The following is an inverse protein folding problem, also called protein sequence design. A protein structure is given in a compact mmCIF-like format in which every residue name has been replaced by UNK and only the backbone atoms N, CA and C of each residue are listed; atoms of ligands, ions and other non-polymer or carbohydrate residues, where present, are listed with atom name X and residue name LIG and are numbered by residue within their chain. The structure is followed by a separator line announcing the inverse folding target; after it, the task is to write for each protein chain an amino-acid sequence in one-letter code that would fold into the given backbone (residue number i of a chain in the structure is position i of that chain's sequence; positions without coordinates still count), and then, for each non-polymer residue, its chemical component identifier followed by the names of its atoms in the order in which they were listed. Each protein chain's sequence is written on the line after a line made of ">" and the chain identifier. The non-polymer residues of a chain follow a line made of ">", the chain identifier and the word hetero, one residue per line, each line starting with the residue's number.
data_IF_902742189446
#
_entry.id   IF_902742189446
#
_cell.length_a   1.000
_cell.length_b   1.000
_cell.length_c   1.000
_cell.angle_alpha   90.00
_cell.angle_beta   90.00
_cell.angle_gamma   90.00
#
_symmetry.space_group_name_H-M   'P 1'
#
loop_
_entity.id
_entity.type
_entity.pdbx_description
1 polymer ?
#
# COMPACT_ATOMS: atom_id res chain seq x y z
N UNK A 1 -13.62 -14.56 25.18
CA UNK A 1 -14.50 -14.93 24.64
C UNK A 1 -14.70 -14.29 22.94
N UNK A 2 -14.34 -12.92 22.60
CA UNK A 2 -14.54 -12.85 21.44
C UNK A 2 -13.13 -13.05 20.60
N UNK A 3 -12.09 -13.44 21.37
CA UNK A 3 -10.91 -13.68 20.22
C UNK A 3 -11.16 -15.30 20.20
N UNK A 4 -11.77 -16.26 20.96
CA UNK A 4 -12.00 -16.99 20.49
C UNK A 4 -13.03 -17.88 18.88
N UNK A 5 -13.86 -16.88 18.74
CA UNK A 5 -15.18 -17.03 17.94
C UNK A 5 -14.08 -16.57 16.62
N UNK A 6 -13.23 -15.29 16.31
CA UNK A 6 -12.54 -15.12 15.58
C UNK A 6 -11.07 -15.84 15.09
N UNK A 7 -10.73 -16.33 16.02
CA UNK A 7 -9.52 -17.44 15.78
C UNK A 7 -9.93 -18.42 15.67
N UNK A 8 -11.54 -18.80 15.76
CA UNK A 8 -12.41 -20.33 14.79
C UNK A 8 -12.22 -20.08 13.58
N UNK A 9 -13.21 -18.61 13.10
CA UNK A 9 -13.17 -18.14 11.42
C UNK A 9 -12.16 -17.97 11.22
N UNK A 10 -11.25 -17.16 11.54
CA UNK A 10 -9.79 -17.04 10.48
C UNK A 10 -9.24 -18.17 10.78
N UNK A 11 -8.85 -19.10 11.87
CA UNK A 11 -8.61 -20.68 11.60
C UNK A 11 -9.31 -21.60 10.47
N UNK A 12 -10.80 -21.80 10.44
CA UNK A 12 -11.15 -22.32 9.51
C UNK A 12 -10.87 -21.77 7.96
N UNK A 13 -10.90 -20.62 7.49
CA UNK A 13 -10.90 -20.11 6.56
C UNK A 13 -9.57 -20.19 6.33
N UNK A 14 -8.21 -19.43 7.03
CA UNK A 14 -7.03 -20.09 7.25
C UNK A 14 -6.53 -21.87 7.15
N UNK A 15 -7.37 -22.91 7.77
CA UNK A 15 -7.02 -24.19 7.33
C UNK A 15 -7.67 -24.66 6.11
N UNK A 16 -8.71 -23.70 5.36
CA UNK A 16 -8.59 -24.10 4.33
C UNK A 16 -8.27 -23.34 2.79
N UNK A 17 -7.62 -22.50 3.43
CA UNK A 17 -6.42 -21.77 2.75
C UNK A 17 -5.00 -22.83 2.71
N UNK A 18 -5.02 -22.78 3.55
CA UNK A 18 -3.48 -23.91 3.66
C UNK A 18 -3.88 -24.91 3.49
N UNK A 19 -4.53 -25.65 3.40
CA UNK A 19 -4.64 -26.56 2.33
C UNK A 19 -4.41 -27.11 1.07
N UNK A 20 -4.31 -25.71 0.34
CA UNK A 20 -4.14 -25.14 -1.14
C UNK A 20 -2.24 -25.12 -1.31
N UNK A 21 -1.45 -24.84 -0.42
CA UNK A 21 -0.27 -24.28 -0.48
C UNK A 21 0.89 -25.13 -0.42
N UNK A 22 0.74 -26.30 0.26
CA UNK A 22 1.67 -27.51 0.42
C UNK A 22 1.59 -29.11 0.08
N UNK A 23 2.16 -29.57 -0.57
CA UNK A 23 2.01 -31.12 -1.08
C UNK A 23 0.83 -31.71 -0.30
N UNK A 24 0.98 -33.23 -0.90
CA UNK A 24 -0.03 -34.39 -0.20
C UNK A 24 0.54 -34.45 0.83
N UNK A 25 -0.14 -33.97 2.03
CA UNK A 25 -0.55 -34.59 3.07
C UNK A 25 -1.37 -34.40 3.86
N UNK A 26 -2.92 -34.86 3.17
CA UNK A 26 -4.12 -34.83 3.78
C UNK A 26 -4.31 -34.97 5.36
N UNK A 27 -4.20 -34.08 5.91
CA UNK A 27 -5.22 -33.43 6.82
C UNK A 27 -6.59 -33.28 5.92
N UNK A 28 -7.65 -34.91 6.04
CA UNK A 28 -9.15 -34.91 5.58
C UNK A 28 -9.88 -34.22 6.78
N UNK A 29 -9.62 -32.40 6.37
CA UNK A 29 -10.68 -31.94 7.63
C UNK A 29 -12.14 -32.22 6.69
N UNK A 30 -12.61 -33.19 7.51
CA UNK A 30 -14.31 -33.44 7.02
C UNK A 30 -14.84 -32.37 7.96
N UNK A 31 -15.11 -31.27 6.53
CA UNK A 31 -16.12 -30.49 6.58
C UNK A 31 -17.16 -31.21 5.87
N UNK A 32 -18.51 -30.64 6.75
CA UNK A 32 -19.92 -30.94 6.41
C UNK A 32 -20.20 -29.64 5.73
N UNK A 33 -20.50 -29.55 4.81
CA UNK A 33 -21.42 -28.95 3.79
C UNK A 33 -22.85 -28.55 4.39
N UNK A 34 -23.27 -29.67 4.82
CA UNK A 34 -24.32 -29.52 5.85
C UNK A 34 -24.86 -28.19 6.00
N UNK A 35 -23.99 -27.81 7.19
CA UNK A 35 -24.31 -26.37 7.71
C UNK A 35 -23.83 -25.60 7.75
N UNK A 36 -23.76 -25.16 5.70
CA UNK A 36 -23.57 -23.89 5.15
C UNK A 36 -24.88 -23.56 4.68
N UNK A 37 -26.08 -22.78 4.99
CA UNK A 37 -26.85 -22.45 4.52
C UNK A 37 -27.02 -20.59 4.53
N UNK A 38 -28.14 -20.30 3.18
CA UNK A 38 -28.50 -18.83 3.83
C UNK A 38 -28.45 -18.52 4.51
N UNK A 39 -29.49 -18.51 5.84
CA UNK A 39 -29.48 -17.91 7.15
C UNK A 39 -28.22 -17.98 7.66
N UNK A 40 -27.52 -19.14 7.52
CA UNK A 40 -26.37 -18.86 8.82
C UNK A 40 -25.29 -18.07 8.05
N UNK A 41 -24.99 -17.48 6.69
CA UNK A 41 -24.45 -16.88 6.44
C UNK A 41 -25.20 -15.44 6.47
N UNK A 42 -26.26 -15.00 6.31
CA UNK A 42 -26.86 -13.65 7.16
C UNK A 42 -26.41 -14.02 7.95
N UNK A 43 -26.56 -14.88 9.34
CA UNK A 43 -26.72 -14.05 10.82
C UNK A 43 -25.25 -13.41 10.67
N UNK A 44 -24.24 -14.32 9.58
CA UNK A 44 -22.66 -13.99 9.95
C UNK A 44 -22.51 -12.55 9.59
N UNK A 45 -22.95 -11.92 8.36
CA UNK A 45 -23.33 -10.85 7.75
C UNK A 45 -23.47 -9.70 9.28
N UNK A 46 -25.05 -10.36 10.17
CA UNK A 46 -25.43 -9.47 11.02
C UNK A 46 -24.25 -9.53 12.27
N UNK A 47 -24.11 -10.27 12.73
CA UNK A 47 -22.75 -10.33 13.48
C UNK A 47 -21.58 -9.07 13.23
N UNK A 48 -21.25 -9.53 12.31
CA UNK A 48 -20.18 -8.24 11.82
C UNK A 48 -20.58 -6.98 12.07
N UNK A 49 -21.63 -6.79 11.60
CA UNK A 49 -22.02 -5.78 12.03
C UNK A 49 -22.06 -5.01 13.72
N UNK A 50 -22.70 -6.24 14.68
CA UNK A 50 -22.23 -5.92 16.20
C UNK A 50 -20.90 -5.91 16.15
N UNK A 51 -19.88 -6.53 15.38
CA UNK A 51 -18.42 -6.49 15.86
C UNK A 51 -17.61 -5.25 14.92
N UNK A 52 -18.50 -4.00 14.44
CA UNK A 52 -18.33 -2.24 14.23
C UNK A 52 -17.62 -3.05 12.67
N UNK A 53 -17.62 -3.91 12.16
CA UNK A 53 -16.99 -4.25 10.68
C UNK A 53 -18.54 -3.54 9.60
N UNK A 54 -17.40 -2.38 8.60
CA UNK A 54 -18.30 -1.79 7.74
C UNK A 54 -18.58 -2.91 6.74
N UNK A 55 -19.61 -2.18 5.74
CA UNK A 55 -20.40 -2.41 4.93
C UNK A 55 -19.40 -2.95 3.54
N UNK A 56 -17.80 -2.51 3.45
CA UNK A 56 -16.88 -2.61 2.25
C UNK A 56 -16.25 -3.54 2.80
N UNK A 57 -15.89 -4.22 4.06
CA UNK A 57 -15.58 -5.50 4.86
C UNK A 57 -16.44 -6.79 4.80
N UNK A 58 -17.82 -6.41 4.76
CA UNK A 58 -18.66 -7.38 4.70
C UNK A 58 -18.90 -7.88 3.19
N UNK A 59 -18.51 -6.67 2.51
CA UNK A 59 -18.50 -7.62 0.53
C UNK A 59 -17.12 -7.99 0.40
N UNK A 60 -16.08 -7.80 1.07
CA UNK A 60 -14.55 -8.81 0.68
C UNK A 60 -15.51 -9.95 1.30
N UNK A 61 -15.47 -10.44 2.57
CA UNK A 61 -16.00 -11.48 3.06
C UNK A 61 -16.85 -12.29 2.35
N UNK A 62 -17.73 -11.64 1.82
CA UNK A 62 -18.62 -12.23 0.80
C UNK A 62 -18.05 -12.54 -0.48
N UNK A 63 -17.12 -12.09 -0.53
CA UNK A 63 -16.61 -12.44 -1.95
C UNK A 63 -15.63 -13.65 -2.06
N UNK A 64 -14.95 -14.12 -0.84
CA UNK A 64 -13.83 -14.94 -0.40
C UNK A 64 -15.35 -15.85 -0.39
N UNK A 65 -16.04 -15.70 0.57
CA UNK A 65 -17.10 -16.79 0.33
C UNK A 65 -17.69 -17.50 -0.66
N UNK A 66 -17.70 -16.76 -1.75
CA UNK A 66 -18.38 -17.03 -2.97
C UNK A 66 -17.04 -17.99 -3.60
N UNK A 67 -15.94 -17.69 -3.68
CA UNK A 67 -14.83 -18.24 -4.21
C UNK A 67 -14.88 -19.78 -3.58
N UNK A 68 -14.84 -19.68 -2.17
CA UNK A 68 -15.10 -21.11 -1.56
C UNK A 68 -16.50 -21.84 -2.21
N UNK A 69 -17.25 -21.51 -2.52
CA UNK A 69 -18.64 -22.09 -2.75
C UNK A 69 -18.35 -22.43 -4.22
N UNK A 70 -17.50 -21.93 -4.94
CA UNK A 70 -17.71 -21.82 -6.65
C UNK A 70 -16.19 -23.18 -6.54
N UNK A 71 -15.44 -23.43 -5.71
CA UNK A 71 -14.59 -24.55 -5.51
C UNK A 71 -15.24 -25.32 -4.86
N UNK A 72 -16.18 -26.02 -3.83
CA UNK A 72 -16.67 -26.77 -3.63
C UNK A 72 -18.14 -27.38 -4.54
N UNK A 73 -18.62 -26.45 -5.36
CA UNK A 73 -19.40 -27.06 -6.50
C UNK A 73 -18.49 -27.56 -7.64
N UNK A 74 -17.66 -27.02 -7.99
CA UNK A 74 -16.66 -27.49 -8.74
C UNK A 74 -16.49 -28.66 -8.65
N UNK A 75 -15.66 -29.20 -7.31
CA UNK A 75 -15.01 -30.62 -6.79
C UNK A 75 -16.27 -31.30 -6.88
N UNK A 76 -17.13 -31.37 -6.37
CA UNK A 76 -18.80 -31.89 -6.03
C UNK A 76 -19.12 -31.93 -7.45
N UNK A 77 -19.19 -31.51 -8.57
CA UNK A 77 -19.63 -31.30 -10.13
C UNK A 77 -18.24 -32.63 -10.74
N UNK A 78 -16.77 -32.91 -10.14
CA UNK A 78 -16.33 -33.40 -11.00
C UNK A 78 -16.21 -34.91 -10.15
N UNK A 79 -17.04 -35.28 -9.20
CA UNK A 79 -17.21 -35.76 -8.29
C UNK A 79 -18.52 -36.88 -8.25
N UNK A 80 -19.51 -36.78 -9.60
CA UNK A 80 -21.19 -36.70 -8.97
C UNK A 80 -21.30 -38.19 -8.98
N UNK A 81 -21.48 -38.47 -8.08
CA UNK A 81 -22.24 -40.01 -8.04
C UNK A 81 -23.81 -39.40 -7.49
N UNK A 82 -25.10 -40.75 -7.89
CA UNK A 82 -26.05 -40.27 -7.86
C UNK A 82 -26.86 -39.61 -6.32
N UNK A 83 -26.20 -39.79 -5.23
CA UNK A 83 -25.71 -39.87 -3.61
C UNK A 83 -25.35 -38.11 -3.82
N UNK A 84 -24.63 -37.57 -4.72
CA UNK A 84 -24.30 -36.39 -4.18
C UNK A 84 -25.20 -35.45 -5.04
N UNK A 85 -25.80 -35.56 -5.94
CA UNK A 85 -26.55 -34.67 -6.87
C UNK A 85 -27.28 -33.45 -5.90
N UNK A 86 -27.86 -34.08 -4.43
CA UNK A 86 -28.84 -33.14 -3.93
C UNK A 86 -28.10 -32.06 -3.31
N UNK A 87 -26.40 -32.64 -3.00
CA UNK A 87 -25.66 -32.18 -1.88
C UNK A 87 -25.22 -30.54 -3.17
N UNK A 88 -24.81 -31.26 -4.15
CA UNK A 88 -24.04 -29.96 -5.41
C UNK A 88 -25.60 -29.11 -5.64
N UNK A 89 -26.73 -29.32 -5.78
CA UNK A 89 -28.16 -28.57 -6.49
C UNK A 89 -28.10 -27.58 -5.02
N UNK A 90 -27.91 -28.31 -3.57
CA UNK A 90 -28.29 -27.06 -2.93
C UNK A 90 -27.29 -26.66 -2.39
N UNK A 91 -25.59 -26.34 -2.48
CA UNK A 91 -24.52 -25.44 -3.08
C UNK A 91 -24.36 -24.88 -4.29
N UNK A 92 -25.40 -24.87 -4.63
CA UNK A 92 -25.66 -24.13 -6.04
C UNK A 92 -26.38 -23.14 -5.95
N UNK A 93 -27.11 -23.46 -5.05
CA UNK A 93 -28.54 -22.49 -4.80
C UNK A 93 -27.84 -22.03 -3.42
N UNK A 94 -27.34 -22.20 -3.19
CA UNK A 94 -26.65 -21.47 -1.86
C UNK A 94 -25.41 -20.25 -2.69
N UNK A 95 -25.40 -21.10 -3.43
CA UNK A 95 -24.19 -20.28 -4.39
C UNK A 95 -24.89 -18.74 -4.86
N UNK A 96 -25.79 -19.20 -6.01
CA UNK A 96 -26.80 -18.11 -6.20
C UNK A 96 -27.33 -16.92 -5.15
N UNK A 97 -27.46 -17.54 -3.89
CA UNK A 97 -28.38 -16.50 -2.83
C UNK A 97 -27.12 -15.78 -2.62
N UNK A 98 -26.12 -15.95 -2.03
CA UNK A 98 -24.62 -15.46 -1.91
C UNK A 98 -24.59 -14.24 -3.03
N UNK A 99 -24.60 -14.73 -4.38
CA UNK A 99 -24.08 -13.74 -5.11
C UNK A 99 -24.98 -12.28 -5.05
N UNK A 100 -26.46 -12.59 -4.90
CA UNK A 100 -27.31 -11.96 -4.58
C UNK A 100 -27.39 -11.13 -3.59
N UNK A 101 -26.56 -11.51 -2.17
CA UNK A 101 -26.42 -10.55 -1.29
C UNK A 101 -25.73 -9.70 -1.69
N UNK A 102 -24.31 -10.31 -2.42
CA UNK A 102 -23.48 -9.69 -2.71
C UNK A 102 -23.94 -8.21 -3.24
N UNK A 103 -24.68 -8.55 -4.70
CA UNK A 103 -24.97 -7.03 -5.13
C UNK A 103 -25.77 -5.98 -4.89
N UNK A 104 -26.62 -6.67 -3.54
CA UNK A 104 -27.28 -6.31 -2.59
C UNK A 104 -25.40 -5.10 -1.70
N UNK A 105 -24.71 -5.47 -1.10
CA UNK A 105 -23.62 -5.01 -0.36
C UNK A 105 -23.13 -4.12 -1.26
N UNK A 106 -22.88 -4.36 -2.86
CA UNK A 106 -21.88 -3.53 -3.87
C UNK A 106 -22.80 -2.29 -3.77
N UNK A 107 -24.18 -2.32 -4.05
CA UNK A 107 -25.21 -1.55 -4.47
C UNK A 107 -25.32 -0.16 -2.90
N UNK A 108 -25.26 -1.27 -1.71
CA UNK A 108 -24.82 -0.20 -0.56
C UNK A 108 -23.64 0.38 -0.08
N UNK A 109 -22.24 0.08 -0.73
CA UNK A 109 -21.33 0.32 -0.74
C UNK A 109 -20.82 1.60 -2.27
N UNK A 110 -21.62 1.47 -2.98
CA UNK A 110 -22.01 2.40 -3.96
C UNK A 110 -22.43 3.86 -3.19
N UNK A 111 -23.66 3.65 -2.93
CA UNK A 111 -24.68 4.67 -1.97
C UNK A 111 -23.62 5.24 -1.13
N UNK A 112 -22.85 5.03 -0.50
CA UNK A 112 -22.40 5.16 1.12
C UNK A 112 -20.91 6.61 0.23
N UNK A 113 -20.55 5.39 -0.43
CA UNK A 113 -19.38 6.28 -1.40
C UNK A 113 -19.84 7.44 -2.21
N UNK A 114 -20.79 7.59 -2.75
CA UNK A 114 -21.82 8.43 -3.69
C UNK A 114 -21.87 9.78 -2.36
N UNK A 115 -22.18 9.48 -1.31
CA UNK A 115 -22.91 9.83 -0.18
C UNK A 115 -21.86 10.92 0.58
N UNK A 116 -20.60 9.97 0.52
CA UNK A 116 -19.70 10.78 1.09
C UNK A 116 -18.94 11.65 0.40
N UNK A 117 -19.11 11.55 -1.38
CA UNK A 117 -18.53 12.02 -1.90
C UNK A 117 -19.45 13.72 -1.68
N UNK A 118 -20.65 13.34 -1.80
CA UNK A 118 -21.25 14.57 -1.79
C UNK A 118 -21.50 15.41 -0.32
N UNK A 119 -20.88 14.97 0.72
CA UNK A 119 -20.04 15.24 1.59
C UNK A 119 -18.91 16.08 1.89
N UNK A 120 -18.34 15.87 1.03
CA UNK A 120 -16.78 15.87 1.16
C UNK A 120 -16.53 17.56 1.14
N UNK A 121 -15.62 17.63 1.87
CA UNK A 121 -14.85 19.16 2.20
C UNK A 121 -13.97 18.65 0.99
N UNK A 122 -13.63 19.96 0.22
CA UNK A 122 -12.59 20.28 -0.98
C UNK A 122 -11.41 19.64 -0.61
N UNK A 123 -10.74 18.96 -1.37
CA UNK A 123 -9.25 18.43 -1.01
C UNK A 123 -8.40 19.31 -0.07
N UNK A 124 -7.28 19.25 0.53
CA UNK A 124 -6.54 19.96 1.12
C UNK A 124 -5.56 20.30 -0.16
N UNK A 125 -5.41 21.98 0.35
CA UNK A 125 -4.36 22.43 -0.63
C UNK A 125 -2.99 21.49 -0.79
N UNK A 126 -2.57 22.17 -1.94
CA UNK A 126 -1.08 21.62 -2.28
C UNK A 126 -0.20 21.93 -0.77
N UNK A 127 -0.38 23.57 -0.70
CA UNK A 127 0.50 23.85 0.70
C UNK A 127 0.24 22.92 1.60
N UNK A 128 -0.99 22.55 2.03
CA UNK A 128 -1.40 21.85 3.06
C UNK A 128 -0.65 20.35 3.10
N UNK A 129 -1.31 19.66 2.12
CA UNK A 129 -0.42 19.43 1.33
C UNK A 129 0.76 18.75 1.83
N UNK A 130 2.12 19.23 1.44
CA UNK A 130 2.99 19.99 1.29
C UNK A 130 3.92 19.92 2.67
N UNK A 131 3.18 20.89 3.69
CA UNK A 131 3.54 21.83 4.89
C UNK A 131 4.71 21.02 5.58
N UNK A 132 4.33 19.47 6.04
CA UNK A 132 5.78 19.10 6.98
C UNK A 132 7.15 18.78 5.93
N UNK A 133 6.86 19.13 4.39
CA UNK A 133 7.97 18.79 3.73
C UNK A 133 8.79 20.49 3.98
N UNK A 134 7.94 21.64 3.66
CA UNK A 134 8.45 22.82 3.92
C UNK A 134 9.30 23.33 5.25
N UNK A 135 8.12 22.77 6.52
CA UNK A 135 8.55 23.14 7.67
C UNK A 135 9.99 22.23 8.04
N UNK A 136 9.95 21.23 7.88
CA UNK A 136 11.24 20.31 7.76
C UNK A 136 12.71 20.26 7.12
N UNK A 137 12.39 21.27 6.12
CA UNK A 137 13.48 20.98 5.17
C UNK A 137 14.59 21.51 5.57
N UNK A 138 14.81 22.56 6.42
CA UNK A 138 16.28 22.69 6.70
C UNK A 138 17.00 22.21 7.29
N UNK A 139 15.54 21.45 8.66
CA UNK A 139 16.99 20.35 9.21
C UNK A 139 17.02 19.14 8.58
N UNK A 140 16.44 18.81 7.41
CA UNK A 140 16.70 17.90 6.23
C UNK A 140 18.05 18.26 5.51
N UNK A 141 17.72 19.23 4.89
CA UNK A 141 19.25 20.03 4.48
C UNK A 141 20.40 20.24 5.32
N UNK A 142 20.37 20.45 6.69
CA UNK A 142 21.50 20.53 7.65
C UNK A 142 21.89 19.15 7.81
N UNK A 143 21.04 17.90 7.87
CA UNK A 143 21.58 16.61 7.74
C UNK A 143 22.12 15.77 6.68
N UNK A 144 21.46 16.46 5.55
CA UNK A 144 22.32 15.83 4.01
C UNK A 144 23.51 16.78 4.49
N UNK A 145 23.77 17.89 4.79
CA UNK A 145 24.89 18.23 4.33
C UNK A 145 25.84 17.91 5.53
N UNK A 146 25.57 17.52 6.70
CA UNK A 146 26.73 17.13 7.80
C UNK A 146 27.16 15.71 7.43
N UNK A 147 26.29 15.05 6.46
CA UNK A 147 26.78 14.22 5.99
C UNK A 147 27.48 13.98 4.57
N UNK A 148 27.72 14.90 3.89
CA UNK A 148 27.76 15.31 2.55
C UNK A 148 29.64 15.95 2.75
N UNK A 149 29.50 16.75 3.94
CA UNK A 149 30.88 17.30 4.21
C UNK A 149 31.69 16.23 5.02
N UNK A 150 31.27 14.91 5.80
CA UNK A 150 31.66 13.77 6.38
C UNK A 150 32.20 13.04 5.01
N UNK A 151 30.96 12.85 4.27
CA UNK A 151 31.80 11.89 2.69
C UNK A 151 32.58 10.69 3.48
N UNK A 152 33.68 9.90 3.52
CA UNK A 152 34.17 8.77 3.59
C UNK A 152 34.16 9.13 5.40
N UNK A 153 33.80 9.72 6.19
CA UNK A 153 33.64 9.61 7.71
C UNK A 153 31.63 9.30 8.15
N UNK A 154 31.32 9.51 6.94
CA UNK A 154 29.65 9.18 7.17
C UNK A 154 29.37 8.33 8.09
N UNK A 155 29.97 7.51 7.93
CA UNK A 155 29.93 6.76 9.08
C UNK A 155 29.66 6.44 10.43
N UNK A 156 30.94 7.43 10.95
CA UNK A 156 30.96 8.05 12.24
C UNK A 156 29.85 8.72 12.29
N UNK A 157 29.05 9.78 11.99
CA UNK A 157 27.82 10.43 11.61
C UNK A 157 25.99 9.48 11.78
N UNK A 158 27.01 8.45 10.72
CA UNK A 158 25.56 7.67 10.55
C UNK A 158 24.54 7.17 12.25
N UNK A 159 23.70 8.14 12.80
CA UNK A 159 23.32 7.22 13.93
C UNK A 159 21.57 7.07 13.40
N UNK A 160 21.03 6.19 14.21
CA UNK A 160 19.68 6.11 14.02
C UNK A 160 18.71 6.68 14.48
N UNK A 161 18.99 8.09 14.66
CA UNK A 161 17.94 9.16 15.17
C UNK A 161 17.96 9.92 12.94
N UNK A 162 18.93 9.96 12.84
CA UNK A 162 19.08 10.24 11.16
C UNK A 162 18.80 9.86 10.82
N UNK A 163 19.01 8.75 10.18
CA UNK A 163 17.96 7.70 9.57
C UNK A 163 17.07 7.18 9.45
N UNK A 164 16.39 7.29 11.16
CA UNK A 164 15.29 7.61 10.62
C UNK A 164 14.38 8.51 10.33
N UNK A 165 15.06 10.06 10.77
CA UNK A 165 14.21 11.22 10.06
C UNK A 165 14.56 11.44 8.46
N UNK A 166 15.79 11.25 7.94
CA UNK A 166 16.33 11.12 7.03
C UNK A 166 15.09 10.11 5.86
N UNK A 167 15.07 8.82 6.47
CA UNK A 167 13.94 7.96 5.78
C UNK A 167 12.48 8.16 5.61
N UNK A 168 12.45 8.73 6.63
CA UNK A 168 10.97 10.04 6.69
C UNK A 168 10.43 10.68 6.00
N UNK A 169 11.41 11.26 5.85
CA UNK A 169 11.84 12.74 4.70
C UNK A 169 11.27 12.59 3.26
N UNK A 170 12.25 11.38 3.16
CA UNK A 170 12.42 11.09 1.59
C UNK A 170 11.54 10.59 1.27
N UNK A 171 10.67 10.03 2.12
CA UNK A 171 9.55 8.82 1.40
C UNK A 171 7.74 9.66 2.01
N UNK A 172 7.90 10.88 2.90
CA UNK A 172 7.29 11.93 3.08
C UNK A 172 7.34 12.17 1.66
N UNK A 173 8.45 12.75 0.73
CA UNK A 173 8.46 13.65 -0.50
C UNK A 173 7.51 12.98 -1.09
N UNK A 174 8.20 11.76 -1.46
CA UNK A 174 7.42 10.68 -2.43
C UNK A 174 6.13 10.36 -2.35
N UNK A 175 5.33 10.49 -1.02
CA UNK A 175 3.81 9.81 -0.68
C UNK A 175 3.28 11.27 -1.02
N UNK A 176 3.57 12.28 -0.57
CA UNK A 176 3.02 14.03 -0.38
C UNK A 176 2.90 14.94 -1.11
N UNK A 177 4.29 14.63 -1.60
CA UNK A 177 4.74 16.09 -2.68
C UNK A 177 4.66 15.04 -4.74
N UNK A 178 4.83 13.37 -4.67
CA UNK A 178 4.64 13.04 -5.93
C UNK A 178 3.63 11.81 -5.83
N UNK A 179 2.80 11.88 -5.38
CA UNK A 179 1.65 11.41 -4.47
C UNK A 179 1.75 9.96 -4.73
N UNK A 180 2.68 9.53 -4.70
CA UNK A 180 3.19 7.92 -4.45
C UNK A 180 2.34 7.25 -3.71
N UNK A 181 1.98 5.61 -3.92
CA UNK A 181 1.62 4.89 -2.62
C UNK A 181 2.58 4.84 -1.79
N UNK A 182 2.10 4.11 -0.49
CA UNK A 182 3.34 4.17 0.37
C UNK A 182 3.83 2.83 -0.11
N UNK A 183 3.74 1.51 -0.44
CA UNK A 183 4.40 0.35 -0.78
C UNK A 183 5.10 0.81 -2.15
N UNK A 184 4.94 2.05 -2.64
CA UNK A 184 6.28 2.23 -4.17
C UNK A 184 6.99 2.77 -3.20
N UNK A 185 7.09 3.40 -2.07
CA UNK A 185 8.34 3.95 -1.33
C UNK A 185 9.01 2.38 -0.93
N UNK A 186 8.17 1.83 -0.42
CA UNK A 186 8.82 0.55 0.79
C UNK A 186 9.21 -0.84 0.05
N UNK A 187 8.99 -0.54 -1.12
CA UNK A 187 9.05 -1.77 -2.35
C UNK A 187 10.24 -1.70 -2.92
N UNK A 188 10.89 -0.01 -3.48
CA UNK A 188 11.60 0.55 -4.42
C UNK A 188 12.89 -0.03 -3.89
N UNK A 189 13.38 -0.32 -4.68
CA UNK A 189 14.70 -1.25 -4.85
C UNK A 189 15.99 -1.00 -5.60
N UNK A 190 16.82 -1.13 -4.96
CA UNK A 190 18.48 -0.37 -5.55
C UNK A 190 18.46 -0.88 -7.13
N UNK A 191 18.42 -2.27 -7.59
CA UNK A 191 18.02 -2.89 -9.04
C UNK A 191 17.56 -1.63 -9.94
N UNK A 192 15.89 -1.56 -9.18
CA UNK A 192 15.11 0.18 -9.79
C UNK A 192 16.06 1.56 -10.14
N UNK A 193 16.64 1.48 -9.08
CA UNK A 193 17.95 2.92 -9.30
C UNK A 193 18.32 3.12 -10.15
N UNK A 194 19.73 1.80 -9.51
CA UNK A 194 20.26 1.79 -10.69
C UNK A 194 20.17 1.65 -12.23
N UNK A 195 19.16 1.12 -12.69
CA UNK A 195 18.42 0.80 -13.82
C UNK A 195 17.92 2.54 -13.95
N UNK A 196 17.44 3.21 -13.55
CA UNK A 196 16.97 4.49 -13.79
C UNK A 196 18.28 5.58 -14.32
N UNK A 197 19.45 4.78 -13.29
CA UNK A 197 20.78 5.71 -13.61
C UNK A 197 21.42 5.68 -14.58
N UNK A 198 21.67 4.37 -15.78
CA UNK A 198 21.85 3.93 -16.76
C UNK A 198 20.97 4.73 -17.99
N UNK A 199 19.98 4.69 -17.81
CA UNK A 199 18.48 5.54 -18.70
C UNK A 199 19.24 6.86 -18.75
N UNK A 200 18.77 7.35 -19.81
CA UNK A 200 18.64 8.85 -20.46
C UNK A 200 18.27 9.58 -19.33
N UNK A 201 18.07 11.11 -18.89
CA UNK A 201 17.60 12.15 -18.17
C UNK A 201 16.74 12.36 -19.46
N UNK A 202 14.93 12.71 -19.02
CA UNK A 202 14.11 12.92 -19.75
C UNK A 202 14.66 14.64 -18.91
N UNK A 203 14.80 15.55 -20.23
CA UNK A 203 14.60 16.57 -19.98
C UNK A 203 13.16 17.61 -20.25
N UNK A 204 12.84 18.02 -18.95
CA UNK A 204 11.00 18.47 -18.78
C UNK A 204 11.17 20.06 -18.40
N UNK A 205 10.58 20.99 -19.40
CA UNK A 205 10.55 22.28 -18.61
C UNK A 205 12.09 22.77 -18.90
N UNK A 206 13.15 22.12 -19.07
CA UNK A 206 14.55 22.40 -19.49
C UNK A 206 15.37 21.92 -17.99
N UNK A 207 14.44 21.43 -17.39
CA UNK A 207 15.61 20.54 -16.22
C UNK A 207 15.74 18.98 -16.43
N UNK A 208 16.94 18.42 -16.27
CA UNK A 208 16.52 17.18 -16.29
C UNK A 208 16.25 16.15 -15.08
N UNK A 209 15.08 15.10 -15.21
CA UNK A 209 14.57 14.47 -14.54
C UNK A 209 15.09 12.97 -14.58
N UNK A 210 15.27 12.44 -13.20
CA UNK A 210 15.66 10.70 -13.50
C UNK A 210 14.51 10.21 -13.35
N UNK A 211 14.31 9.19 -14.15
CA UNK A 211 12.90 8.33 -14.02
C UNK A 211 13.16 7.53 -13.38
N UNK A 212 12.59 6.74 -12.30
CA UNK A 212 12.90 5.54 -11.87
C UNK A 212 11.32 4.80 -12.06
N UNK A 213 11.61 3.94 -13.29
CA UNK A 213 10.67 2.79 -13.25
C UNK A 213 10.12 1.57 -11.99
N UNK A 214 8.86 1.51 -11.12
CA UNK A 214 8.63 0.75 -10.16
C UNK A 214 7.53 -0.45 -10.16
N UNK A 215 7.51 -1.34 -9.55
CA UNK A 215 6.55 -2.04 -9.89
C UNK A 215 5.47 -1.32 -8.43
N UNK A 216 4.16 -1.33 -9.02
CA UNK A 216 3.14 -1.12 -8.16
C UNK A 216 2.06 -2.10 -8.13
N UNK A 217 2.39 -3.42 -7.22
CA UNK A 217 1.33 -4.31 -7.06
C UNK A 217 0.11 -3.92 -6.29
N UNK A 218 -1.08 -4.19 -6.87
CA UNK A 218 -1.94 -4.03 -6.35
C UNK A 218 -2.98 -5.46 -6.07
N UNK A 219 -3.64 -5.79 -4.92
CA UNK A 219 -4.78 -7.30 -5.23
C UNK A 219 -5.12 -7.45 -6.75
N UNK A 220 -4.97 -6.75 -7.41
CA UNK A 220 -5.80 -7.07 -8.37
C UNK A 220 -5.28 -7.24 -9.86
N UNK A 221 -4.01 -6.03 -10.17
CA UNK A 221 -2.64 -6.32 -10.84
C UNK A 221 -1.22 -5.40 -10.46
N UNK A 222 -0.59 -5.83 -11.41
CA UNK A 222 0.52 -5.02 -11.44
C UNK A 222 0.19 -3.81 -11.97
N UNK A 223 0.81 -2.74 -11.83
CA UNK A 223 0.87 -1.51 -12.74
C UNK A 223 2.24 -1.18 -13.03
N UNK A 224 2.84 -0.87 -13.74
CA UNK A 224 4.19 0.00 -13.95
C UNK A 224 4.24 1.74 -13.59
N UNK A 225 4.74 1.88 -12.15
CA UNK A 225 4.28 3.57 -11.40
C UNK A 225 6.18 3.53 -12.34
N UNK A 226 5.94 4.89 -11.88
CA UNK A 226 7.19 5.78 -12.41
C UNK A 226 7.67 7.40 -11.23
N UNK A 227 8.63 6.94 -10.31
CA UNK A 227 9.13 8.29 -10.12
C UNK A 227 9.96 9.13 -10.64
N UNK A 228 9.47 10.44 -10.24
CA UNK A 228 10.23 11.50 -11.09
C UNK A 228 11.22 11.91 -10.22
N UNK A 229 12.09 12.36 -10.03
CA UNK A 229 13.41 12.89 -9.36
C UNK A 229 13.99 14.14 -10.43
N UNK A 230 13.66 15.33 -9.34
CA UNK A 230 13.79 16.26 -9.79
C UNK A 230 15.79 16.73 -9.99
N UNK A 231 16.47 17.64 -10.16
CA UNK A 231 18.05 17.30 -10.30
C UNK A 231 18.71 17.33 -8.10
N UNK A 232 17.61 18.26 -8.07
CA UNK A 232 17.84 18.28 -6.68
C UNK A 232 17.42 16.76 -5.70
N UNK A 233 16.03 16.56 -5.75
CA UNK A 233 15.57 14.95 -5.65
C UNK A 233 16.55 13.92 -5.67
N UNK A 234 17.35 14.00 -7.05
CA UNK A 234 18.18 13.07 -7.77
C UNK A 234 19.90 12.70 -6.81
N UNK A 235 20.17 14.11 -6.56
CA UNK A 235 21.09 14.50 -5.32
C UNK A 235 20.79 13.79 -4.44
N UNK A 236 20.06 14.16 -3.43
CA UNK A 236 19.47 13.64 -2.41
C UNK A 236 19.58 12.05 -2.02
N UNK A 237 19.05 11.59 -3.19
CA UNK A 237 18.98 10.05 -3.51
C UNK A 237 20.52 9.55 -3.47
N UNK A 238 20.86 10.04 -4.44
CA UNK A 238 22.29 9.76 -4.39
C UNK A 238 23.40 10.01 -3.49
N UNK A 239 23.44 10.79 -2.90
CA UNK A 239 23.40 10.80 -1.01
C UNK A 239 22.74 9.84 -0.38
N UNK A 240 21.93 9.71 -0.19
CA UNK A 240 21.33 8.32 0.38
C UNK A 240 21.71 7.44 0.39
N UNK A 241 21.68 6.68 -1.24
CA UNK A 241 22.37 5.18 -1.61
C UNK A 241 24.14 5.41 -1.37
N UNK A 242 24.86 5.73 -1.76
CA UNK A 242 26.41 6.37 -1.61
C UNK A 242 26.94 6.42 -0.17
N UNK A 243 26.14 7.01 0.59
CA UNK A 243 26.70 7.57 1.76
C UNK A 243 26.35 6.98 2.91
N UNK A 244 24.71 7.09 3.27
CA UNK A 244 24.04 6.70 4.65
C UNK A 244 23.73 4.87 4.50
N UNK A 245 23.51 5.12 3.32
CA UNK A 245 22.88 3.27 3.26
C UNK A 245 24.37 2.55 3.18
N UNK A 246 25.35 3.33 2.54
CA UNK A 246 26.36 2.02 2.34
C UNK A 246 27.63 2.30 3.80
N UNK A 247 27.20 3.58 4.47
CA UNK A 247 27.53 3.03 5.74
C UNK A 247 26.62 2.18 6.93
N UNK A 248 25.54 2.26 6.96
CA UNK A 248 24.67 1.77 7.83
C UNK A 248 25.16 -0.59 7.38
N UNK A 249 25.54 -0.34 6.21
CA UNK A 249 25.97 -1.84 5.09
C UNK A 249 27.25 -1.96 6.09
N UNK A 250 28.04 -1.25 6.09
CA UNK A 250 29.50 -1.35 6.64
C UNK A 250 29.68 -1.60 7.96
N UNK A 251 28.54 -0.55 8.69
CA UNK A 251 28.65 -1.42 10.38
C UNK A 251 27.92 -2.72 10.58
N UNK A 252 26.97 -2.98 9.58
CA UNK A 252 26.60 -3.90 10.11
C UNK A 252 27.02 -5.53 9.55
N UNK A 253 27.75 -5.03 8.57
CA UNK A 253 28.29 -6.20 7.30
C UNK A 253 27.13 -7.18 6.80
N UNK A 254 26.18 -6.26 6.18
CA UNK A 254 24.96 -6.68 5.83
C UNK A 254 24.53 -6.35 4.18
N UNK A 255 23.73 -6.78 3.40
CA UNK A 255 23.18 -6.27 2.25
C UNK A 255 21.89 -6.45 1.96
N UNK A 256 21.16 -5.63 1.39
CA UNK A 256 19.79 -5.92 1.11
C UNK A 256 19.48 -5.26 -0.05
N UNK A 257 18.13 -5.43 -1.17
CA UNK A 257 17.50 -5.29 -2.38
C UNK A 257 17.34 -3.89 -1.68
N UNK A 258 16.33 -3.61 -0.86
CA UNK A 258 15.48 -2.58 -0.87
C UNK A 258 16.22 -1.17 -1.00
N UNK A 259 15.84 0.04 -1.58
CA UNK A 259 16.63 1.14 -1.59
C UNK A 259 16.52 1.93 0.02
N UNK A 260 15.50 1.92 0.52
CA UNK A 260 15.48 2.46 1.90
C UNK A 260 15.20 1.36 2.71
N UNK A 261 16.29 1.88 3.88
CA UNK A 261 16.99 0.79 5.18
C UNK A 261 16.76 1.46 6.46
N UNK A 262 16.17 1.10 7.74
CA UNK A 262 16.72 1.25 8.63
C UNK A 262 18.10 0.96 9.67
N UNK A 263 18.28 1.58 10.24
CA UNK A 263 20.08 2.13 11.15
C UNK A 263 20.27 0.30 11.40
N UNK A 264 19.62 -0.67 11.56
CA UNK A 264 19.78 -2.08 11.74
C UNK A 264 20.11 -2.45 10.50
N UNK A 265 19.66 -2.14 9.40
CA UNK A 265 19.63 -2.67 7.91
C UNK A 265 18.65 -3.30 7.40
N UNK A 266 17.31 -3.31 8.43
CA UNK A 266 16.34 -4.13 8.16
C UNK A 266 15.52 -2.97 6.78
N UNK A 267 14.39 -3.56 5.88
CA UNK A 267 13.64 -2.66 4.99
C UNK A 267 13.17 -1.94 5.76
N UNK A 268 13.16 -0.52 5.18
CA UNK A 268 11.92 0.62 5.85
C UNK A 268 10.09 0.01 5.07
N UNK A 269 10.15 -0.71 6.10
CA UNK A 269 8.03 -0.77 6.07
C UNK A 269 7.43 -0.23 6.35
N UNK A 270 7.47 0.46 7.29
CA UNK A 270 6.38 1.53 8.07
C UNK A 270 6.63 3.19 7.49
N UNK A 271 6.32 3.02 6.20
CA UNK A 271 6.29 4.59 5.74
C UNK A 271 5.30 5.30 6.05
N UNK A 272 4.22 4.99 6.39
CA UNK A 272 2.78 5.68 6.60
C UNK A 272 3.06 6.16 8.14
N UNK A 273 3.46 5.18 9.12
CA UNK A 273 4.04 6.07 10.60
C UNK A 273 4.85 6.64 10.53
N UNK A 274 5.65 6.41 9.89
CA UNK A 274 7.12 7.48 9.18
C UNK A 274 6.28 8.71 9.20
N UNK A 275 5.75 8.81 7.89
CA UNK A 275 5.15 10.34 8.11
C UNK A 275 4.19 10.58 9.04
N UNK A 276 3.63 10.05 9.78
CA UNK A 276 2.89 10.39 10.94
C UNK A 276 3.57 11.06 12.21
N UNK A 277 4.51 10.26 12.17
CA UNK A 277 5.52 10.66 13.35
C UNK A 277 5.89 11.99 12.53
N UNK A 278 6.60 11.94 11.64
CA UNK A 278 6.80 13.23 11.22
C UNK A 278 6.28 14.40 11.15
N UNK A 279 4.62 14.19 10.83
CA UNK A 279 3.84 15.22 10.95
C UNK A 279 3.55 16.03 12.14
N UNK A 280 3.65 14.85 13.49
CA UNK A 280 3.67 15.23 14.65
C UNK A 280 5.30 16.02 15.32
N UNK A 281 6.07 15.47 14.69
CA UNK A 281 7.22 16.13 15.18
C UNK A 281 7.44 17.80 14.68
N UNK A 282 6.64 17.95 14.06
CA UNK A 282 6.61 19.46 13.08
C UNK A 282 5.50 20.03 13.82
N UNK A 283 4.08 19.53 14.54
CA UNK A 283 3.17 19.81 14.93
C UNK A 283 2.36 20.74 13.76
N UNK A 284 1.94 19.51 12.31
CA UNK A 284 1.41 20.13 11.36
C UNK A 284 0.34 18.94 11.35
N UNK A 285 -0.60 19.56 10.96
CA UNK A 285 -1.78 18.87 10.20
C UNK A 285 -1.10 17.16 9.79
N UNK A 286 -2.00 16.40 10.00
CA UNK A 286 -1.96 15.12 9.71
C UNK A 286 -2.25 14.79 8.30
N UNK A 287 -1.54 14.32 7.46
CA UNK A 287 -2.11 13.64 6.25
C UNK A 287 -1.84 12.86 5.63
N UNK A 288 -2.81 11.78 4.78
CA UNK A 288 -2.52 10.46 4.86
C UNK A 288 -2.03 10.65 3.44
N UNK A 289 -1.11 9.51 3.02
CA UNK A 289 -0.64 9.28 1.14
C UNK A 289 -1.81 9.59 0.18
N UNK A 290 -3.07 8.61 0.65
CA UNK A 290 -4.58 8.81 0.07
C UNK A 290 -4.78 9.96 -0.13
N UNK A 291 -5.41 10.84 0.79
CA UNK A 291 -5.34 12.10 0.81
C UNK A 291 -4.12 12.98 0.04
N UNK A 292 -3.39 13.16 0.00
CA UNK A 292 -2.27 13.75 -0.63
C UNK A 292 -2.50 13.11 -2.23
N UNK A 293 -2.36 11.99 -2.14
CA UNK A 293 -2.86 11.92 -3.99
C UNK A 293 -4.05 12.28 -4.51
N UNK A 294 -5.47 12.21 -3.69
CA UNK A 294 -6.58 12.48 -4.25
C UNK A 294 -6.42 14.44 -4.34
N UNK A 295 -5.83 15.04 -3.67
CA UNK A 295 -5.37 16.27 -3.56
C UNK A 295 -4.40 16.76 -4.94
N UNK A 296 -3.72 15.82 -5.48
CA UNK A 296 -2.49 15.79 -6.20
C UNK A 296 -3.78 15.58 -7.61
N UNK A 297 -4.15 14.43 -7.27
CA UNK A 297 -5.11 14.22 -8.74
C UNK A 297 -6.41 14.97 -9.16
N UNK A 298 -6.65 15.96 -7.72
CA UNK A 298 -7.67 16.72 -8.09
C UNK A 298 -6.75 18.54 -8.74
N UNK A 299 -5.88 18.52 -8.38
CA UNK A 299 -5.30 19.62 -8.42
C UNK A 299 -4.64 19.33 -10.19
N UNK A 300 -3.92 18.55 -10.60
CA UNK A 300 -3.59 17.98 -11.95
C UNK A 300 -4.69 17.88 -13.05
N UNK A 301 -5.95 17.77 -12.98
CA UNK A 301 -7.39 17.87 -13.45
C UNK A 301 -7.33 19.04 -13.73
N UNK A 302 -7.56 19.86 -12.94
CA UNK A 302 -7.82 21.15 -12.62
C UNK A 302 -6.94 21.65 -13.65
N UNK A 303 -5.64 21.95 -14.01
CA UNK A 303 -4.58 21.91 -15.00
C UNK A 303 -5.02 21.59 -16.65
N UNK A 304 -4.48 22.28 -17.44
CA UNK A 304 -4.63 22.49 -18.87
C UNK A 304 -3.86 21.30 -19.28
N UNK A 305 -4.20 20.16 -20.10
CA UNK A 305 -4.05 18.77 -20.62
C UNK A 305 -1.85 19.12 -20.66
N UNK A 306 -1.95 20.15 -21.45
CA UNK A 306 -0.54 20.79 -21.63
C UNK A 306 0.39 20.84 -20.40
N UNK A 307 -0.34 21.08 -18.89
CA UNK A 307 0.67 21.34 -18.02
C UNK A 307 0.11 20.41 -16.96
N UNK A 308 -0.57 19.33 -17.11
CA UNK A 308 -0.85 18.49 -16.07
C UNK A 308 0.17 17.55 -16.17
N UNK A 309 0.84 16.78 -16.88
CA UNK A 309 2.17 16.47 -16.55
C UNK A 309 3.35 17.28 -16.18
N UNK A 310 3.29 18.76 -16.70
CA UNK A 310 4.53 19.38 -16.34
C UNK A 310 4.26 19.76 -14.78
N UNK A 311 3.41 19.72 -14.06
CA UNK A 311 3.36 19.79 -12.48
C UNK A 311 3.01 18.91 -11.98
N UNK A 312 2.92 17.39 -12.14
CA UNK A 312 3.05 16.19 -11.40
C UNK A 312 3.87 15.92 -11.19
N UNK A 313 5.07 16.34 -11.95
CA UNK A 313 6.57 15.78 -11.80
C UNK A 313 7.62 17.41 -11.22
N UNK A 314 6.63 18.07 -10.55
CA UNK A 314 7.08 19.42 -9.78
C UNK A 314 7.12 20.88 -10.07
N UNK A 315 6.61 21.20 -9.56
CA UNK A 315 6.67 22.65 -9.07
C UNK A 315 7.61 23.22 -7.93
N UNK A 316 8.79 22.86 -8.14
CA UNK A 316 9.84 23.48 -7.10
C UNK A 316 10.16 24.77 -7.79
N UNK A 317 8.99 25.73 -6.69
CA UNK A 317 9.54 26.94 -6.98
C UNK A 317 10.38 27.11 -5.95
N UNK A 318 11.32 27.38 -6.72
CA UNK A 318 12.41 28.47 -6.52
C UNK A 318 12.24 28.94 -5.17
N UNK A 319 12.69 29.08 -3.58
CA UNK A 319 12.25 30.23 -2.96
C UNK A 319 13.38 31.24 -3.43
#
# INVERSE_FOLDING_TARGET
>A
MIVANVERMTYKMHLMASAFSEGPSAQKLNFQTKTLTIESFLGLLNEMSGWGYNVATKLIYTADFIRFLKYINMDMGLNLSLGNRNEYDRIKILLANVVDVRKGLETEVIAQLSAEKATKEMPPTLDKVTEVLRVAKTDFDTEMKMIGDMKERAIIYTSKKMVTFINRYITAYLCLNLGQRVRVAENLTVGEYNTALKRERQVKGGEPCLMIGTAEQTPSATHDCRIALNPYWTKMFDFYYGYIRASIFKKKNMTHEFFFIQYDGKPFKKVSDGIVKLQMQYKVAKITSGTARIAIQTYTQSLPPAKQFADFIGKAKKP
#
